data_IF_685357502748
#
_entry.id   IF_685357502748
#
_cell.length_a   1.000
_cell.length_b   1.000
_cell.length_c   1.000
_cell.angle_alpha   90.00
_cell.angle_beta   90.00
_cell.angle_gamma   90.00
#
_symmetry.space_group_name_H-M   'P 1'
#
loop_
_entity.id
_entity.type
_entity.pdbx_description
1 polymer ?
#
# COMPACT_ATOMS: atom_id res chain seq x y z
N UNK A 1 -18.70 1.62 -76.51
CA UNK A 1 -19.25 1.30 -75.57
C UNK A 1 -18.23 0.23 -74.10
N UNK A 2 -17.72 1.00 -74.02
CA UNK A 2 -16.73 0.50 -72.72
C UNK A 2 -17.43 0.68 -71.37
N UNK A 3 -17.84 -0.32 -70.53
CA UNK A 3 -18.14 -0.78 -69.19
C UNK A 3 -16.75 -0.38 -68.06
N UNK A 4 -16.40 0.38 -67.58
CA UNK A 4 -15.55 0.33 -66.49
C UNK A 4 -16.03 -0.57 -65.35
N UNK A 5 -15.29 -1.06 -65.06
CA UNK A 5 -15.55 -2.33 -63.53
C UNK A 5 -14.94 -1.62 -62.39
N UNK A 6 -15.67 -0.89 -61.66
CA UNK A 6 -15.45 -0.43 -60.33
C UNK A 6 -15.23 -1.77 -59.53
N UNK A 7 -13.91 -1.44 -58.89
CA UNK A 7 -13.64 -2.74 -58.01
C UNK A 7 -13.40 -2.00 -56.53
N UNK A 8 -14.50 -2.42 -55.81
CA UNK A 8 -13.74 -1.71 -54.57
C UNK A 8 -12.90 -2.29 -53.69
N UNK A 9 -12.08 -1.40 -53.19
CA UNK A 9 -10.60 -1.48 -52.42
C UNK A 9 -11.25 -1.74 -50.89
N UNK A 10 -11.39 -3.04 -50.19
CA UNK A 10 -11.80 -3.52 -49.30
C UNK A 10 -10.65 -2.81 -48.28
N UNK A 11 -10.37 -1.80 -47.61
CA UNK A 11 -9.59 -1.57 -46.72
C UNK A 11 -9.52 -2.17 -45.69
N UNK A 12 -9.05 -3.56 -45.67
CA UNK A 12 -9.03 -3.76 -44.32
C UNK A 12 -8.12 -3.51 -43.00
N UNK A 13 -9.04 -2.03 -42.39
CA UNK A 13 -8.12 -1.58 -41.17
C UNK A 13 -7.46 -2.66 -40.14
N UNK A 14 -6.27 -3.57 -40.37
CA UNK A 14 -6.00 -4.06 -38.86
C UNK A 14 -5.85 -3.33 -38.01
N UNK A 15 -6.75 -2.91 -37.32
CA UNK A 15 -6.79 -2.13 -35.44
C UNK A 15 -5.40 -3.24 -35.07
N UNK A 16 -4.44 -3.09 -35.06
CA UNK A 16 -3.32 -3.39 -33.82
C UNK A 16 -3.50 -2.58 -33.07
N UNK A 17 -4.82 -3.02 -31.81
CA UNK A 17 -4.76 -2.68 -30.79
C UNK A 17 -3.10 -3.42 -30.03
N UNK A 18 -2.27 -2.48 -29.96
CA UNK A 18 -1.22 -2.83 -29.49
C UNK A 18 -1.38 -1.83 -27.84
N UNK A 19 -1.59 -3.50 -27.03
CA UNK A 19 -1.56 -3.28 -25.84
C UNK A 19 -0.43 -2.15 -25.51
N UNK A 20 -0.55 -0.97 -25.27
CA UNK A 20 0.84 -0.76 -24.47
C UNK A 20 0.80 -1.26 -22.70
N UNK A 21 1.12 -2.80 -22.13
CA UNK A 21 1.77 -2.58 -21.13
C UNK A 21 3.13 -1.78 -21.61
N UNK A 22 2.87 -0.96 -20.95
CA UNK A 22 4.06 0.08 -20.17
C UNK A 22 5.01 -0.87 -19.66
N UNK A 23 6.25 -1.25 -20.23
CA UNK A 23 7.54 -2.11 -20.24
C UNK A 23 8.55 -1.68 -19.27
N UNK A 24 7.43 -1.56 -17.46
CA UNK A 24 8.32 -0.75 -16.71
C UNK A 24 9.46 -1.47 -16.53
N UNK A 25 10.34 -1.03 -16.53
CA UNK A 25 11.86 -1.52 -16.11
C UNK A 25 12.23 -1.68 -14.54
N UNK A 26 11.91 -3.45 -14.41
CA UNK A 26 12.78 -3.74 -12.91
C UNK A 26 13.37 -2.54 -12.34
N UNK A 27 13.55 -1.80 -11.42
CA UNK A 27 14.98 -0.94 -10.75
C UNK A 27 15.48 -1.93 -9.77
N UNK A 28 15.28 -3.01 -9.43
CA UNK A 28 16.05 -3.87 -8.18
C UNK A 28 15.32 -4.95 -8.10
N UNK A 29 16.64 -6.19 -8.38
CA UNK A 29 15.72 -7.12 -8.37
C UNK A 29 16.60 -8.14 -7.46
N UNK A 30 16.08 -8.91 -6.41
CA UNK A 30 16.75 -9.61 -5.65
C UNK A 30 16.13 -11.24 -5.43
N UNK A 31 16.76 -12.42 -5.88
CA UNK A 31 17.20 -13.59 -5.76
C UNK A 31 16.97 -14.10 -4.10
N UNK A 32 15.91 -14.81 -3.57
CA UNK A 32 16.40 -15.60 -2.15
C UNK A 32 16.09 -16.72 -2.39
N UNK A 33 16.99 -17.20 -2.51
CA UNK A 33 17.55 -19.04 -2.33
C UNK A 33 17.28 -19.79 -1.41
N UNK A 34 16.38 -20.71 -1.13
CA UNK A 34 16.43 -21.45 0.40
C UNK A 34 16.62 -22.72 -0.33
N UNK A 35 17.37 -23.87 0.25
CA UNK A 35 17.17 -25.28 0.51
C UNK A 35 16.07 -26.00 1.60
N UNK A 36 14.89 -26.96 0.60
CA UNK A 36 14.13 -27.22 1.47
C UNK A 36 13.86 -28.40 1.18
N UNK A 37 14.07 -29.70 1.97
CA UNK A 37 14.07 -30.79 1.52
C UNK A 37 14.80 -31.23 0.45
N UNK A 38 15.97 -30.68 0.03
CA UNK A 38 16.85 -30.97 -0.83
C UNK A 38 16.49 -30.06 -2.40
N UNK A 39 15.38 -29.48 -2.66
CA UNK A 39 14.96 -28.78 -3.64
C UNK A 39 15.55 -27.53 -3.29
N UNK A 40 15.75 -26.32 -4.26
CA UNK A 40 16.37 -25.33 -4.70
C UNK A 40 15.16 -24.57 -4.92
N UNK A 41 14.66 -23.84 -4.04
CA UNK A 41 13.55 -23.09 -4.04
C UNK A 41 13.87 -21.72 -4.39
N UNK A 42 13.51 -20.42 -5.21
CA UNK A 42 13.92 -19.11 -5.39
C UNK A 42 12.91 -18.36 -5.41
N UNK A 43 12.49 -17.23 -4.65
CA UNK A 43 11.46 -16.05 -4.54
C UNK A 43 12.12 -14.76 -4.93
N UNK A 44 11.90 -14.20 -5.63
CA UNK A 44 12.27 -12.53 -6.57
C UNK A 44 11.31 -11.67 -5.84
N UNK A 45 12.32 -11.19 -5.45
CA UNK A 45 11.92 -9.63 -4.48
C UNK A 45 12.29 -8.54 -5.55
N UNK A 46 11.44 -7.55 -5.88
CA UNK A 46 11.61 -6.61 -7.11
C UNK A 46 11.12 -5.48 -7.01
N UNK A 47 11.50 -4.50 -7.33
CA UNK A 47 10.42 -2.99 -7.49
C UNK A 47 10.71 -2.78 -9.26
N UNK A 48 9.55 -2.00 -10.01
CA UNK A 48 9.53 -0.90 -10.78
C UNK A 48 10.26 0.64 -10.52
N UNK A 49 10.48 1.12 -11.42
CA UNK A 49 10.33 2.54 -11.57
C UNK A 49 9.46 3.00 -11.34
N UNK A 50 9.12 3.86 -10.17
CA UNK A 50 7.83 4.97 -9.62
C UNK A 50 7.79 5.66 -10.84
N UNK A 51 6.16 5.78 -11.18
CA UNK A 51 5.81 7.27 -12.27
C UNK A 51 4.76 7.62 -10.97
N UNK A 52 5.85 8.99 -10.16
CA UNK A 52 4.78 10.04 -9.34
C UNK A 52 3.73 10.34 -9.92
N UNK A 53 2.51 9.37 -9.75
CA UNK A 53 0.97 10.01 -9.95
C UNK A 53 0.60 10.69 -8.86
N UNK A 54 -0.19 12.27 -9.38
CA UNK A 54 -0.45 12.94 -8.22
C UNK A 54 0.28 13.77 -7.72
N UNK A 55 1.20 14.34 -7.71
CA UNK A 55 2.45 14.76 -7.27
C UNK A 55 1.59 15.96 -6.12
N UNK A 56 0.83 16.79 -6.55
CA UNK A 56 -0.02 17.37 -6.25
C UNK A 56 -1.37 17.06 -5.50
N UNK A 57 -1.24 16.40 -4.98
CA UNK A 57 -2.78 15.65 -4.80
C UNK A 57 -2.33 16.24 -3.06
N UNK A 58 -3.86 16.68 -2.77
CA UNK A 58 -3.81 16.87 -1.24
C UNK A 58 -5.01 16.59 -0.41
N UNK A 59 -4.20 15.78 0.35
CA UNK A 59 -5.50 14.99 1.35
C UNK A 59 -5.14 15.60 3.01
N UNK A 60 -6.11 16.47 3.25
CA UNK A 60 -6.18 17.20 4.40
C UNK A 60 -7.65 16.26 5.73
N UNK A 61 -7.38 16.26 6.74
CA UNK A 61 -8.12 15.57 7.65
C UNK A 61 -8.25 16.65 8.45
N UNK A 62 -10.23 17.57 8.44
CA UNK A 62 -10.89 18.16 9.29
C UNK A 62 -11.08 17.36 10.43
N UNK A 63 -11.88 16.35 10.73
CA UNK A 63 -12.16 15.80 11.74
C UNK A 63 -11.68 14.00 11.49
N UNK A 64 -11.41 13.51 12.85
CA UNK A 64 -10.85 14.07 13.67
C UNK A 64 -9.46 15.53 13.84
N UNK A 65 -9.85 15.94 14.67
CA UNK A 65 -8.74 17.04 15.06
C UNK A 65 -7.66 16.12 16.12
N UNK A 66 -6.01 16.52 15.82
CA UNK A 66 -5.10 16.29 16.50
C UNK A 66 -5.74 16.01 18.42
N UNK A 67 -5.11 14.97 18.79
CA UNK A 67 -5.19 14.94 20.14
C UNK A 67 -6.81 15.24 21.04
N UNK A 68 -8.23 15.24 19.79
CA UNK A 68 -9.43 14.86 19.76
C UNK A 68 -10.00 13.95 21.05
N UNK A 69 -10.51 14.34 22.30
CA UNK A 69 -11.72 13.09 22.64
C UNK A 69 -12.79 13.05 22.48
N UNK A 70 -13.12 12.57 22.49
CA UNK A 70 -14.83 11.99 21.63
C UNK A 70 -15.28 11.32 23.41
N UNK A 71 -16.75 12.15 23.37
CA UNK A 71 -17.39 11.40 24.69
C UNK A 71 -18.28 10.51 24.21
N UNK A 72 -18.60 10.37 23.15
CA UNK A 72 -19.26 9.10 22.36
C UNK A 72 -18.59 8.27 21.67
N UNK A 73 -19.28 7.49 20.90
CA UNK A 73 -18.60 5.98 19.91
C UNK A 73 -18.68 6.29 18.73
N UNK A 74 -19.40 7.61 18.35
CA UNK A 74 -19.83 7.63 16.99
C UNK A 74 -18.67 8.74 16.93
N UNK A 75 -17.43 8.29 16.24
CA UNK A 75 -16.33 9.62 15.54
C UNK A 75 -16.63 10.08 13.87
N UNK A 76 -16.84 10.90 13.62
CA UNK A 76 -16.67 11.81 12.59
C UNK A 76 -15.51 11.95 11.33
N UNK A 77 -15.28 11.25 10.62
CA UNK A 77 -14.00 11.76 9.65
C UNK A 77 -14.93 12.47 8.98
N UNK A 78 -13.83 13.69 8.47
CA UNK A 78 -14.08 14.79 7.41
C UNK A 78 -12.82 15.10 6.84
N UNK A 79 -12.73 14.98 5.55
CA UNK A 79 -11.68 15.08 4.42
C UNK A 79 -11.65 15.81 3.61
N UNK A 80 -10.85 16.95 2.50
CA UNK A 80 -10.65 17.73 1.81
C UNK A 80 -9.68 17.06 0.88
N UNK A 81 -10.54 16.84 -0.09
CA UNK A 81 -9.27 16.05 -1.09
C UNK A 81 -9.37 17.31 -2.45
N UNK A 82 -7.93 17.20 -2.85
CA UNK A 82 -7.79 18.20 -4.18
C UNK A 82 -6.84 17.81 -4.94
N UNK A 83 -6.73 17.85 -6.57
CA UNK A 83 -6.36 17.71 -7.14
C UNK A 83 -5.83 15.75 -7.55
N UNK A 84 -6.50 15.23 -7.14
CA UNK A 84 -6.55 14.04 -7.67
C UNK A 84 -8.35 13.48 -7.36
N UNK A 85 -8.42 12.13 -8.78
CA UNK A 85 -9.47 12.13 -9.56
C UNK A 85 -9.97 10.60 -8.15
N UNK A 86 -10.66 11.50 -7.21
CA UNK A 86 -11.42 10.60 -6.03
C UNK A 86 -12.72 10.14 -6.25
N UNK A 87 -12.64 9.00 -6.47
CA UNK A 87 -14.12 8.06 -6.34
C UNK A 87 -14.60 7.68 -8.11
N UNK A 88 -13.32 8.49 -8.89
CA UNK A 88 -13.57 7.95 -10.24
C UNK A 88 -12.94 6.81 -10.79
N UNK A 89 -13.36 6.20 -11.75
CA UNK A 89 -13.22 4.76 -12.10
C UNK A 89 -13.36 3.99 -11.55
N UNK A 90 -14.25 3.84 -10.36
CA UNK A 90 -15.05 2.68 -9.89
C UNK A 90 -14.02 2.24 -8.21
N UNK A 91 -13.24 0.87 -8.62
CA UNK A 91 -12.22 0.76 -7.25
C UNK A 91 -10.95 1.01 -7.43
N UNK A 92 -10.39 2.10 -7.95
CA UNK A 92 -9.27 2.63 -8.26
C UNK A 92 -9.60 4.38 -7.44
N UNK A 93 -8.31 5.38 -7.25
CA UNK A 93 -8.61 6.38 -6.60
C UNK A 93 -9.39 6.49 -5.03
N UNK A 94 -9.40 5.78 -4.41
CA UNK A 94 -9.55 5.91 -3.22
C UNK A 94 -9.11 6.61 -2.26
N UNK A 95 -9.61 6.86 -1.09
CA UNK A 95 -9.09 7.37 0.35
C UNK A 95 -9.27 6.12 1.08
N UNK A 96 -8.13 5.69 1.38
CA UNK A 96 -8.05 4.23 2.22
C UNK A 96 -7.45 5.13 3.31
N UNK A 97 -8.25 4.52 4.63
CA UNK A 97 -7.86 4.58 6.17
C UNK A 97 -7.71 3.56 6.84
N UNK A 98 -6.12 3.34 7.81
CA UNK A 98 -5.95 2.44 8.71
C UNK A 98 -6.57 2.95 10.03
N UNK A 99 -6.63 2.21 10.90
CA UNK A 99 -6.85 2.34 12.73
C UNK A 99 -6.05 1.87 13.75
N UNK A 100 -5.26 2.26 14.08
CA UNK A 100 -4.23 1.15 15.06
C UNK A 100 -3.56 0.12 14.13
N UNK A 101 -2.74 0.53 12.73
CA UNK A 101 -1.95 -0.57 11.92
C UNK A 101 -3.08 -1.65 11.43
N UNK A 102 -4.40 -1.78 11.89
CA UNK A 102 -5.51 -2.45 11.75
C UNK A 102 -5.27 -2.59 9.53
N UNK A 103 -5.83 -3.50 9.13
CA UNK A 103 -5.99 -3.47 7.66
C UNK A 103 -6.69 -2.44 7.08
N UNK A 104 -6.42 -1.44 5.79
CA UNK A 104 -6.78 -0.02 5.59
C UNK A 104 -8.31 -0.64 5.02
N UNK A 105 -9.05 0.24 5.03
CA UNK A 105 -10.34 0.26 4.82
C UNK A 105 -10.62 1.51 3.74
N UNK A 106 -11.10 0.98 2.49
CA UNK A 106 -11.32 2.35 1.28
C UNK A 106 -12.56 2.95 1.14
N UNK A 107 -12.23 4.62 1.07
CA UNK A 107 -13.50 5.16 1.58
C UNK A 107 -13.89 5.81 -0.23
N UNK A 108 -15.39 6.31 -0.83
CA UNK A 108 -15.21 6.95 -1.91
C UNK A 108 -16.14 8.05 -1.36
N UNK A 109 -16.18 8.44 -0.18
CA UNK A 109 -16.94 9.50 0.32
C UNK A 109 -16.16 10.15 1.14
N UNK A 110 -15.75 11.45 1.08
CA UNK A 110 -14.96 12.28 2.13
C UNK A 110 -15.22 12.76 3.41
N UNK A 111 -16.64 12.67 3.42
CA UNK A 111 -17.15 12.36 4.80
C UNK A 111 -17.89 11.40 5.05
N UNK A 112 -17.48 11.07 6.63
CA UNK A 112 -18.16 9.67 7.50
C UNK A 112 -18.05 9.66 8.30
N UNK A 113 -18.81 7.97 8.93
CA UNK A 113 -18.60 8.27 10.59
C UNK A 113 -18.23 6.79 10.99
N UNK A 114 -17.32 6.66 11.83
CA UNK A 114 -17.33 4.89 12.39
C UNK A 114 -17.93 5.01 13.98
N UNK A 115 -18.36 3.74 14.15
CA UNK A 115 -18.73 3.12 15.63
C UNK A 115 -16.88 2.90 15.67
N UNK A 116 -16.83 3.36 17.37
CA UNK A 116 -15.33 2.79 17.90
C UNK A 116 -15.57 2.87 19.46
N UNK A 117 -15.13 1.52 19.60
CA UNK A 117 -15.14 1.25 21.64
C UNK A 117 -14.53 2.44 22.27
N UNK A 118 -14.79 2.35 23.66
CA UNK A 118 -13.55 3.53 24.16
C UNK A 118 -12.12 2.89 24.18
N UNK A 119 -11.17 3.97 23.52
CA UNK A 119 -9.48 3.70 23.81
C UNK A 119 -8.78 4.35 22.40
N UNK A 120 -7.81 4.32 22.22
CA UNK A 120 -6.66 5.56 21.89
C UNK A 120 -6.57 4.91 20.42
N UNK A 121 -6.78 6.08 19.54
CA UNK A 121 -6.62 5.85 18.46
C UNK A 121 -5.27 6.36 17.24
N UNK A 122 -5.18 6.26 16.51
CA UNK A 122 -4.05 6.45 15.69
C UNK A 122 -4.70 6.27 14.14
N UNK A 123 -5.49 6.93 13.57
CA UNK A 123 -5.81 7.30 12.23
C UNK A 123 -4.67 7.52 11.23
N UNK A 124 -4.81 6.90 9.98
CA UNK A 124 -3.67 6.86 8.89
C UNK A 124 -4.85 7.00 7.94
N UNK A 125 -5.10 8.15 6.92
CA UNK A 125 -6.02 8.03 5.80
C UNK A 125 -4.43 8.53 4.72
N UNK A 126 -5.10 7.64 3.63
CA UNK A 126 -3.71 8.52 2.39
C UNK A 126 -4.90 8.18 1.29
N UNK A 127 -4.02 8.22 -0.27
CA UNK A 127 -4.79 8.35 -1.30
C UNK A 127 -4.19 7.17 -1.76
N UNK A 128 -4.98 6.33 -2.89
CA UNK A 128 -4.03 5.44 -3.41
C UNK A 128 -4.29 5.54 -5.25
N UNK A 129 -3.33 5.15 -6.06
CA UNK A 129 -3.65 5.33 -7.26
C UNK A 129 -5.04 4.21 -7.75
N UNK A 130 -4.60 3.94 -9.09
CA UNK A 130 -5.27 2.93 -9.78
C UNK A 130 -5.46 1.84 -9.60
N UNK A 131 -4.42 1.23 -9.34
CA UNK A 131 -3.82 -0.10 -8.53
C UNK A 131 -4.22 -0.03 -7.43
N UNK A 132 -4.35 1.05 -7.12
CA UNK A 132 -5.12 0.61 -5.28
C UNK A 132 -3.62 0.76 -4.31
N UNK A 133 -2.04 1.55 -4.86
CA UNK A 133 -0.89 1.72 -4.25
C UNK A 133 -0.98 2.75 -3.71
N UNK A 134 -0.10 2.95 -2.46
CA UNK A 134 -0.68 4.18 -1.61
C UNK A 134 0.20 5.35 -2.21
N UNK A 135 0.16 6.45 -2.63
CA UNK A 135 0.69 7.73 -3.00
C UNK A 135 1.43 8.17 -1.76
N UNK A 136 2.71 8.75 -2.47
CA UNK A 136 3.79 8.78 -0.87
C UNK A 136 4.41 9.86 -1.16
N UNK A 137 4.41 10.86 -1.94
CA UNK A 137 4.66 12.13 -1.98
C UNK A 137 3.92 12.99 -0.53
N UNK A 138 4.81 14.07 -0.31
CA UNK A 138 3.83 15.24 0.86
C UNK A 138 2.60 15.73 0.63
N UNK A 139 1.52 15.39 1.50
CA UNK A 139 -0.09 15.84 1.67
C UNK A 139 -0.96 14.43 1.04
N UNK A 140 -0.32 13.56 0.47
CA UNK A 140 -1.15 12.24 -0.18
C UNK A 140 -1.28 11.69 1.19
N UNK A 141 -1.10 11.59 2.37
CA UNK A 141 -1.42 11.16 3.60
C UNK A 141 -1.54 12.19 4.69
N UNK A 142 -2.15 11.56 5.63
CA UNK A 142 -2.59 12.06 6.81
C UNK A 142 -3.02 11.15 7.99
N UNK A 143 -2.20 11.48 9.70
CA UNK A 143 -2.58 11.18 10.56
C UNK A 143 -3.14 11.52 11.44
N UNK A 144 -3.83 11.38 12.08
CA UNK A 144 -4.48 11.85 13.63
C UNK A 144 -4.33 10.85 14.73
N UNK A 145 -3.70 11.10 16.17
CA UNK A 145 -4.10 10.58 17.12
C UNK A 145 -5.65 11.17 18.22
N UNK A 146 -6.55 10.54 18.70
CA UNK A 146 -7.77 10.86 18.96
C UNK A 146 -8.17 9.63 19.94
N UNK A 147 -8.49 10.50 20.98
CA UNK A 147 -9.29 9.07 22.20
C UNK A 147 -11.03 9.44 21.70
N UNK A 148 -11.64 8.26 22.64
CA UNK A 148 -12.82 7.74 22.50
C UNK A 148 -13.45 7.76 23.98
N UNK A 149 -14.53 8.10 24.55
CA UNK A 149 -14.71 8.29 26.07
C UNK A 149 -13.51 7.94 27.15
N UNK A 150 -12.69 9.36 27.16
CA UNK A 150 -12.01 9.55 28.27
C UNK A 150 -10.83 8.78 28.19
N UNK A 151 -10.69 7.51 27.04
CA UNK A 151 -9.23 7.27 27.18
C UNK A 151 -8.28 8.11 27.17
N UNK A 152 -6.53 7.74 27.83
CA UNK A 152 -5.67 8.24 27.52
C UNK A 152 -5.01 8.67 26.27
N UNK A 153 -4.64 9.79 25.98
CA UNK A 153 -3.32 9.99 24.30
C UNK A 153 -2.65 8.96 24.39
N UNK A 154 -2.08 8.64 23.28
CA UNK A 154 -0.63 7.80 23.28
C UNK A 154 0.23 8.59 23.42
N UNK A 155 1.22 7.92 23.85
CA UNK A 155 2.62 8.99 24.07
C UNK A 155 3.31 9.42 23.32
N UNK A 156 3.80 10.89 23.33
CA UNK A 156 4.29 11.23 22.31
C UNK A 156 5.82 10.91 22.38
N UNK A 157 5.79 10.39 20.94
CA UNK A 157 7.07 9.54 20.09
C UNK A 157 7.46 10.07 18.83
N UNK A 158 8.57 10.25 18.74
CA UNK A 158 8.83 10.77 17.55
C UNK A 158 9.61 9.32 16.83
N UNK A 159 9.25 8.41 17.08
CA UNK A 159 9.30 6.52 16.62
C UNK A 159 8.73 6.95 15.28
N UNK A 160 9.69 6.39 14.15
CA UNK A 160 8.60 6.11 13.02
C UNK A 160 8.15 5.15 13.14
N UNK A 161 6.60 5.22 12.12
CA UNK A 161 5.49 3.95 12.12
C UNK A 161 5.31 3.75 10.76
N UNK A 162 4.65 2.33 10.99
CA UNK A 162 4.24 1.57 9.74
C UNK A 162 3.18 1.53 9.08
N UNK A 163 2.79 1.71 8.31
CA UNK A 163 1.47 1.40 7.83
C UNK A 163 1.40 0.30 6.71
N UNK A 164 0.80 -0.84 6.52
CA UNK A 164 0.72 -1.67 5.22
C UNK A 164 -0.35 -1.51 4.67
N UNK A 165 0.13 -1.41 3.91
CA UNK A 165 -1.65 -0.95 2.49
C UNK A 165 -2.01 -2.43 2.41
N UNK A 166 -0.72 -3.07 1.13
CA UNK A 166 -0.90 -4.35 1.07
C UNK A 166 0.19 -5.61 1.36
N UNK A 167 -0.15 -6.55 1.55
CA UNK A 167 -1.37 -7.37 1.22
C UNK A 167 -1.91 -7.14 2.43
N UNK A 168 -3.52 -7.18 2.82
CA UNK A 168 -4.58 -7.40 3.46
C UNK A 168 -4.27 -8.66 4.04
N UNK A 169 -5.01 -8.96 5.64
CA UNK A 169 -4.81 -10.18 5.96
C UNK A 169 -5.64 -11.55 5.85
N UNK A 170 -5.40 -12.30 5.60
CA UNK A 170 -6.34 -13.39 4.85
C UNK A 170 -6.53 -13.06 3.46
N UNK A 171 -5.66 -12.51 2.40
CA UNK A 171 -6.00 -12.20 1.16
C UNK A 171 -5.31 -13.68 0.33
N UNK A 172 -6.25 -13.79 -0.75
CA UNK A 172 -5.91 -15.21 -1.18
C UNK A 172 -5.31 -14.57 -2.58
N UNK A 173 -4.19 -15.51 -3.09
CA UNK A 173 -3.84 -15.65 -4.51
C UNK A 173 -3.56 -16.64 -5.28
N UNK A 174 -3.13 -16.51 -6.20
CA UNK A 174 -3.42 -17.90 -7.49
C UNK A 174 -1.33 -17.83 -7.17
N UNK A 175 -1.64 -19.20 -7.65
CA UNK A 175 0.13 -19.64 -8.10
C UNK A 175 0.26 -18.74 -9.16
N UNK A 176 1.58 -18.27 -9.22
CA UNK A 176 2.47 -17.36 -9.98
C UNK A 176 1.33 -16.03 -10.35
N UNK A 177 0.81 -15.65 -9.57
CA UNK A 177 0.02 -14.00 -9.10
C UNK A 177 0.92 -13.55 -8.74
N UNK A 178 1.67 -12.37 -9.19
CA UNK A 178 2.23 -11.61 -8.53
C UNK A 178 2.02 -10.73 -7.18
N UNK A 179 2.53 -10.66 -6.00
CA UNK A 179 1.86 -9.99 -4.47
C UNK A 179 2.50 -9.06 -4.45
N UNK A 180 2.17 -7.98 -4.02
CA UNK A 180 2.29 -6.48 -4.09
C UNK A 180 2.27 -6.32 -2.54
N UNK A 181 3.82 -6.03 -2.14
CA UNK A 181 3.71 -5.29 -0.25
C UNK A 181 3.57 -4.12 -0.62
N UNK A 182 2.50 -3.13 -0.27
CA UNK A 182 2.69 -1.89 -0.06
C UNK A 182 2.41 -1.38 1.26
N UNK A 183 3.48 0.00 1.80
CA UNK A 183 3.46 0.47 2.69
C UNK A 183 3.86 1.63 3.06
N UNK A 184 3.25 2.60 3.83
CA UNK A 184 3.99 3.98 4.20
C UNK A 184 4.86 3.80 5.15
N UNK A 185 5.66 4.42 5.66
CA UNK A 185 6.61 4.94 6.91
C UNK A 185 6.01 6.55 6.72
N UNK A 186 5.82 6.68 8.36
CA UNK A 186 5.55 8.42 8.79
C UNK A 186 6.64 8.56 9.69
N UNK A 187 6.92 9.72 10.21
CA UNK A 187 7.48 10.29 11.17
C UNK A 187 8.69 9.51 11.10
N UNK A 188 9.74 9.08 9.72
CA UNK A 188 10.86 8.71 9.49
C UNK A 188 11.05 8.72 7.95
N UNK A 189 12.25 8.66 7.53
CA UNK A 189 13.19 8.78 6.23
C UNK A 189 13.92 7.43 6.66
N UNK A 190 14.06 6.57 5.56
CA UNK A 190 15.19 5.45 6.46
C UNK A 190 16.10 5.23 5.87
N UNK A 191 16.77 6.16 4.65
CA UNK A 191 18.00 6.54 4.26
C UNK A 191 18.94 7.28 5.57
N UNK A 192 17.71 8.68 5.82
CA UNK A 192 18.44 9.78 6.69
C UNK A 192 18.69 9.23 7.87
N UNK A 193 17.28 8.57 8.83
CA UNK A 193 17.47 8.18 10.00
C UNK A 193 17.88 6.85 10.20
N UNK A 194 18.44 6.37 9.21
CA UNK A 194 19.57 5.40 9.86
C UNK A 194 18.83 3.50 9.78
N UNK A 195 17.32 3.34 9.48
CA UNK A 195 17.04 2.12 9.14
C UNK A 195 16.62 1.54 8.10
N UNK A 196 15.57 0.57 7.96
CA UNK A 196 15.48 -0.13 6.94
C UNK A 196 14.03 -0.61 7.01
N UNK A 197 12.82 -1.23 6.35
CA UNK A 197 12.52 -2.15 5.93
C UNK A 197 12.60 -3.73 5.83
N UNK A 198 11.82 -4.58 6.70
CA UNK A 198 12.39 -6.09 6.42
C UNK A 198 10.85 -5.89 6.03
N UNK A 199 11.12 -7.19 5.14
CA UNK A 199 9.85 -7.48 4.61
C UNK A 199 9.98 -9.23 4.47
N UNK A 200 9.13 -10.36 4.99
CA UNK A 200 9.29 -11.21 5.72
C UNK A 200 8.41 -12.50 4.96
N UNK A 201 8.73 -13.24 4.06
CA UNK A 201 6.91 -14.24 3.97
C UNK A 201 7.65 -15.25 4.49
N UNK A 202 7.36 -16.12 5.72
CA UNK A 202 7.91 -17.30 6.31
C UNK A 202 9.47 -16.97 6.04
N UNK A 203 10.11 -18.02 5.86
CA UNK A 203 11.56 -18.29 5.69
C UNK A 203 12.72 -17.29 4.67
N UNK A 204 11.56 -16.84 3.42
CA UNK A 204 12.11 -15.81 2.80
C UNK A 204 12.04 -14.43 3.21
N UNK A 205 12.87 -13.63 3.10
CA UNK A 205 13.44 -12.32 3.46
C UNK A 205 14.39 -11.27 2.58
N UNK A 206 13.68 -10.01 2.58
CA UNK A 206 14.19 -9.05 1.89
C UNK A 206 14.43 -7.40 2.50
N UNK A 207 15.21 -6.85 2.39
CA UNK A 207 15.13 -5.63 3.20
C UNK A 207 15.38 -4.50 1.92
N UNK A 208 14.89 -3.32 2.19
CA UNK A 208 15.08 -2.04 1.69
C UNK A 208 15.08 -0.73 2.57
N UNK A 209 15.82 0.22 2.10
CA UNK A 209 15.88 1.45 2.47
C UNK A 209 14.96 2.63 1.81
N UNK A 210 13.84 1.96 1.04
CA UNK A 210 13.16 2.92 -0.05
C UNK A 210 11.54 2.58 0.55
N UNK A 211 10.81 3.43 0.55
CA UNK A 211 9.31 3.59 0.42
C UNK A 211 9.24 3.17 -0.95
N UNK A 212 8.90 2.12 -0.78
CA UNK A 212 8.45 1.78 -2.55
C UNK A 212 7.91 0.36 -2.67
N UNK A 213 6.76 0.04 -3.28
CA UNK A 213 6.23 -1.11 -3.06
C UNK A 213 7.02 -2.03 -4.08
N UNK A 214 7.00 -2.95 -3.16
CA UNK A 214 7.62 -4.58 -3.64
C UNK A 214 6.74 -5.03 -3.96
N UNK A 215 7.56 -6.12 -5.29
CA UNK A 215 6.72 -7.30 -5.71
C UNK A 215 7.11 -8.42 -5.82
N UNK A 216 6.39 -9.21 -5.26
CA UNK A 216 6.70 -10.99 -4.88
C UNK A 216 6.41 -11.87 -5.95
N UNK A 217 7.42 -12.45 -6.24
CA UNK A 217 6.77 -13.69 -7.31
C UNK A 217 7.49 -14.71 -7.56
N UNK A 218 7.07 -16.06 -7.55
CA UNK A 218 7.73 -17.35 -7.44
C UNK A 218 7.82 -18.07 -6.27
N UNK A 219 6.36 -16.92 -5.22
CA UNK A 219 6.27 -18.33 -4.29
C UNK A 219 5.43 -19.34 -4.30
N UNK A 220 5.81 -20.67 -4.12
CA UNK A 220 4.97 -21.76 -4.06
C UNK A 220 3.77 -21.10 -2.95
N UNK A 221 2.93 -22.66 -3.83
CA UNK A 221 1.71 -22.33 -3.20
C UNK A 221 1.78 -23.03 -2.01
N UNK A 222 0.64 -22.20 -0.69
CA UNK A 222 0.54 -22.59 0.69
C UNK A 222 0.37 -21.25 1.40
N UNK A 223 0.20 -21.51 3.01
CA UNK A 223 0.28 -20.20 3.87
C UNK A 223 1.37 -19.45 4.38
N UNK A 224 1.39 -18.48 3.99
CA UNK A 224 2.37 -17.25 4.53
C UNK A 224 1.83 -16.34 5.90
N UNK A 225 2.84 -16.30 6.56
CA UNK A 225 2.65 -14.90 7.56
C UNK A 225 3.62 -13.93 6.88
N UNK A 226 3.08 -13.21 6.22
CA UNK A 226 4.12 -12.01 5.89
C UNK A 226 4.10 -11.01 7.00
N UNK A 227 5.47 -10.37 7.64
CA UNK A 227 6.08 -9.84 8.84
C UNK A 227 6.64 -8.62 7.87
N UNK A 228 5.96 -7.68 7.71
CA UNK A 228 6.50 -5.87 7.56
C UNK A 228 7.33 -5.20 8.44
N UNK A 229 8.38 -4.93 8.92
CA UNK A 229 8.42 -4.21 9.98
C UNK A 229 10.22 -3.04 9.95
N UNK A 230 9.92 -2.63 10.59
CA UNK A 230 11.14 -1.48 10.83
C UNK A 230 12.07 -2.17 11.13
N UNK A 231 13.29 -1.97 10.94
CA UNK A 231 14.49 -2.15 11.53
C UNK A 231 15.76 -1.21 11.91
N UNK A 232 16.71 -1.45 12.34
CA UNK A 232 17.89 -0.71 12.81
C UNK A 232 18.83 -0.97 11.33
N UNK A 233 20.21 -0.66 11.38
CA UNK A 233 20.81 -0.95 10.31
C UNK A 233 21.78 -2.30 10.81
N UNK A 234 21.49 -2.57 11.24
CA UNK A 234 21.91 -4.02 12.46
C UNK A 234 21.33 -5.36 12.20
N UNK A 235 19.44 -4.86 11.80
CA UNK A 235 18.79 -5.57 11.82
C UNK A 235 17.94 -6.05 13.32
N UNK A 236 18.40 -4.88 14.50
CA UNK A 236 17.56 -5.26 15.40
C UNK A 236 16.03 -4.53 15.29
N UNK A 237 15.18 -5.10 16.12
CA UNK A 237 14.31 -4.30 15.47
C UNK A 237 13.69 -2.53 16.38
N UNK A 238 13.07 -2.35 15.57
CA UNK A 238 12.45 -0.69 16.61
C UNK A 238 11.53 -0.99 17.44
N UNK A 239 11.93 -0.28 18.55
CA UNK A 239 11.00 -0.58 19.37
C UNK A 239 9.83 0.85 19.02
N UNK A 240 7.94 0.28 19.01
CA UNK A 240 7.28 1.26 18.41
C UNK A 240 5.76 0.79 18.36
N UNK A 241 5.16 1.38 18.92
CA UNK A 241 4.11 0.66 18.56
C UNK A 241 2.79 0.19 17.50
N UNK A 242 3.98 0.89 15.62
CA UNK A 242 3.24 0.59 15.47
C UNK A 242 4.50 0.85 14.29
N UNK A 243 5.56 -0.10 14.62
CA UNK A 243 7.14 -0.45 14.20
C UNK A 243 6.86 -1.64 13.59
N UNK A 244 5.80 -2.76 13.39
CA UNK A 244 5.58 -3.77 12.81
C UNK A 244 4.57 -4.22 12.36
N UNK A 245 4.15 -4.80 11.33
CA UNK A 245 2.35 -5.59 10.78
C UNK A 245 2.86 -6.60 10.23
N UNK A 246 1.70 -7.39 10.80
CA UNK A 246 1.68 -8.97 10.82
C UNK A 246 0.44 -9.40 9.73
N UNK A 247 0.63 -9.93 8.64
CA UNK A 247 -0.54 -10.56 8.41
C UNK A 247 -0.56 -12.16 7.54
N UNK A 248 -1.39 -12.57 7.32
CA UNK A 248 -1.51 -13.64 6.78
C UNK A 248 -1.90 -14.21 5.32
N UNK A 249 -1.92 -14.96 4.69
CA UNK A 249 -1.82 -14.54 3.13
C UNK A 249 -1.84 -16.27 2.71
N UNK A 250 -2.75 -16.89 1.40
CA UNK A 250 -2.81 -18.27 1.24
C UNK A 250 -2.19 -17.87 -0.64
N UNK A 251 -1.63 -19.01 -0.93
CA UNK A 251 -1.18 -18.97 -2.51
C UNK A 251 -2.04 -20.35 -2.63
N UNK A 252 -2.54 -20.44 -3.97
CA UNK A 252 -3.73 -21.53 -3.81
C UNK A 252 -3.16 -22.02 -5.71
#
# INVERSE_FOLDING_TARGET
MSKSAFYPILLLFILLIASCEANRERRRESKVTIEEGGEKREVNFYSYEEVREYPDAILEMYSPLGNQNFSGQKVPFEFNIKNYPFAEGGKGFQLKMSINGNDPVGYNMPIFQKELNQGTYRAVAYLVNGEGIALKEFGNYVDRDFSVLGSQPFPESDDPFLVVNMPINNQEYLEGEEIIVDFLVLDGMPKEDGFKIMIKFNQYEFETDEVIPIRVDDLPTGDYDVEVKLVNQDGTDIDGIFSSSRKKIRIN
#
